data_IF_352387268789
#
_entry.id   IF_352387268789
#
_cell.length_a   1.000
_cell.length_b   1.000
_cell.length_c   1.000
_cell.angle_alpha   90.00
_cell.angle_beta   90.00
_cell.angle_gamma   90.00
#
_symmetry.space_group_name_H-M   'P 1'
#
loop_
_entity.id
_entity.type
_entity.pdbx_description
1 polymer ?
#
# COMPACT_ATOMS: atom_id res chain seq x y z
N UNK A 1 18.61 27.24 -3.70
CA UNK A 1 18.92 26.53 -5.20
C UNK A 1 19.40 27.39 -6.00
N UNK A 2 20.37 27.18 -7.17
CA UNK A 2 20.81 27.61 -7.85
C UNK A 2 19.54 27.43 -8.86
N UNK A 3 19.36 28.70 -10.16
CA UNK A 3 18.48 28.19 -11.43
C UNK A 3 18.76 27.04 -12.20
N UNK A 4 19.70 27.08 -12.37
CA UNK A 4 19.92 25.26 -13.25
C UNK A 4 19.77 23.92 -12.37
N UNK A 5 20.10 24.28 -11.35
CA UNK A 5 19.40 22.56 -10.58
C UNK A 5 18.05 22.83 -10.34
N UNK A 6 17.70 24.00 -10.21
CA UNK A 6 16.25 23.92 -9.60
C UNK A 6 15.45 23.33 -11.42
N UNK A 7 15.44 24.01 -12.48
CA UNK A 7 15.38 23.66 -13.54
C UNK A 7 15.78 22.13 -13.84
N UNK A 8 16.49 21.54 -13.77
CA UNK A 8 16.51 19.82 -14.12
C UNK A 8 16.04 19.31 -12.98
N UNK A 9 15.56 20.06 -11.24
CA UNK A 9 14.56 19.21 -11.11
C UNK A 9 13.06 18.99 -11.34
N UNK A 10 12.48 20.56 -11.79
CA UNK A 10 11.06 20.55 -12.70
C UNK A 10 11.01 19.91 -13.96
N UNK A 11 12.34 19.52 -14.60
CA UNK A 11 12.10 18.87 -15.60
C UNK A 11 11.88 17.12 -15.10
N UNK A 12 12.76 16.68 -13.90
CA UNK A 12 12.68 15.61 -13.69
C UNK A 12 10.98 15.25 -12.76
N UNK A 13 10.51 16.27 -12.06
CA UNK A 13 9.34 16.05 -11.45
C UNK A 13 8.29 15.99 -12.76
N UNK A 14 8.35 16.92 -13.66
CA UNK A 14 7.23 16.61 -14.75
C UNK A 14 7.04 14.66 -15.20
N UNK A 15 8.65 14.18 -15.20
CA UNK A 15 8.23 12.94 -15.37
C UNK A 15 7.87 11.86 -14.91
N UNK A 16 8.23 12.55 -12.94
CA UNK A 16 7.87 11.77 -11.92
C UNK A 16 6.05 11.69 -12.06
N UNK A 17 5.47 12.73 -12.37
CA UNK A 17 3.73 13.10 -12.57
C UNK A 17 3.15 11.86 -13.50
N UNK A 18 4.03 12.59 -14.52
CA UNK A 18 3.75 11.23 -15.38
C UNK A 18 3.84 9.82 -15.80
N UNK A 19 5.19 9.00 -14.64
CA UNK A 19 5.07 7.61 -15.13
C UNK A 19 4.42 6.96 -14.16
N UNK A 20 4.89 8.25 -12.52
CA UNK A 20 4.23 7.47 -11.77
C UNK A 20 2.65 7.84 -10.91
N UNK A 21 2.83 9.20 -10.73
CA UNK A 21 1.70 9.21 -10.47
C UNK A 21 0.01 9.33 -11.10
N UNK A 22 0.77 9.12 -12.33
CA UNK A 22 -0.53 8.99 -13.67
C UNK A 22 -0.48 7.53 -13.97
N UNK A 23 0.02 6.62 -13.18
CA UNK A 23 -0.12 5.34 -13.16
C UNK A 23 -1.37 5.02 -12.91
N UNK A 24 -2.00 3.89 -13.70
CA UNK A 24 -3.57 3.54 -13.77
C UNK A 24 -4.05 2.93 -12.39
N UNK A 25 -3.45 2.27 -11.56
CA UNK A 25 -3.68 1.95 -10.48
C UNK A 25 -3.81 2.99 -9.24
N UNK A 26 -3.31 4.37 -9.65
CA UNK A 26 -3.43 5.21 -8.62
C UNK A 26 -4.79 5.96 -9.08
N UNK A 27 -4.99 5.92 -10.65
CA UNK A 27 -6.01 7.22 -11.32
C UNK A 27 -7.02 7.05 -11.64
N UNK A 28 -6.93 5.58 -11.50
CA UNK A 28 -8.41 4.76 -12.45
C UNK A 28 -8.10 2.88 -12.15
N UNK A 29 -7.92 2.68 -10.39
CA UNK A 29 -8.32 0.85 -10.34
C UNK A 29 -9.87 0.97 -10.51
N UNK A 30 -10.17 -0.27 -11.55
CA UNK A 30 -11.48 -0.70 -11.89
C UNK A 30 -12.06 -1.21 -10.96
N UNK A 31 -10.93 -2.21 -10.06
CA UNK A 31 -11.54 -2.69 -8.90
C UNK A 31 -12.75 -2.09 -7.58
N UNK A 32 -11.55 -1.26 -6.97
CA UNK A 32 -11.77 -0.05 -6.04
C UNK A 32 -12.91 0.87 -6.52
N UNK A 33 -12.82 1.18 -7.62
CA UNK A 33 -14.22 2.01 -8.40
C UNK A 33 -15.19 1.15 -8.44
N UNK A 34 -15.63 0.02 -8.96
CA UNK A 34 -16.32 -0.95 -8.86
C UNK A 34 -17.04 -1.20 -7.45
N UNK A 35 -16.06 -1.65 -6.26
CA UNK A 35 -16.29 -1.98 -4.90
C UNK A 35 -16.87 -0.96 -3.85
N UNK A 36 -16.58 0.27 -4.35
CA UNK A 36 -16.94 1.62 -3.83
C UNK A 36 -18.78 1.58 -4.39
N UNK A 37 -19.38 1.43 -5.07
CA UNK A 37 -20.46 1.68 -4.99
C UNK A 37 -21.41 0.38 -4.42
N UNK A 38 -21.01 -0.36 -3.75
CA UNK A 38 -21.68 -1.84 -2.59
C UNK A 38 -22.03 -2.26 -3.45
N UNK A 39 -21.78 -2.81 -5.06
CA UNK A 39 -22.76 -4.06 -5.82
C UNK A 39 -22.05 -4.85 -4.97
N UNK A 40 -20.82 -5.54 -4.11
CA UNK A 40 -19.66 -6.56 -3.80
C UNK A 40 -20.68 -7.49 -3.05
N UNK A 41 -20.78 -8.69 -3.49
CA UNK A 41 -21.42 -9.68 -2.51
C UNK A 41 -20.26 -10.22 -1.44
N UNK A 42 -21.02 -11.08 -0.47
CA UNK A 42 -20.05 -11.57 0.43
C UNK A 42 -19.20 -12.48 0.20
N UNK A 43 -19.12 -13.47 -0.93
CA UNK A 43 -17.89 -13.98 -1.49
C UNK A 43 -16.76 -13.04 -1.94
N UNK A 44 -16.97 -12.09 -2.78
CA UNK A 44 -16.10 -11.12 -3.40
C UNK A 44 -15.67 -10.35 -2.08
N UNK A 45 -16.36 -9.80 -0.96
CA UNK A 45 -15.85 -9.31 0.02
C UNK A 45 -15.23 -10.37 0.68
N UNK A 46 -15.23 -11.69 0.64
CA UNK A 46 -14.26 -12.70 1.41
C UNK A 46 -12.80 -12.89 0.59
N UNK A 47 -12.82 -13.27 -0.81
CA UNK A 47 -11.93 -12.91 -1.95
C UNK A 47 -11.18 -11.80 -1.71
N UNK A 48 -11.63 -10.45 -1.69
CA UNK A 48 -10.84 -9.56 -1.25
C UNK A 48 -10.10 -9.48 0.35
N UNK A 49 -10.51 -9.83 1.44
CA UNK A 49 -9.62 -9.94 2.49
C UNK A 49 -9.06 -11.48 2.64
N UNK A 50 -9.05 -12.72 1.85
CA UNK A 50 -8.43 -13.75 1.56
C UNK A 50 -7.28 -12.88 0.91
N UNK A 51 -7.24 -12.27 -0.30
CA UNK A 51 -5.90 -12.05 -1.26
C UNK A 51 -5.36 -10.76 -0.13
N UNK A 52 -6.20 -9.95 0.36
CA UNK A 52 -5.54 -8.82 1.53
C UNK A 52 -4.56 -8.96 2.46
N UNK A 53 -4.56 -10.41 2.97
CA UNK A 53 -4.50 -11.18 3.92
C UNK A 53 -3.04 -11.76 3.65
N UNK A 54 -2.57 -12.08 2.53
CA UNK A 54 -1.28 -12.73 2.01
C UNK A 54 -0.47 -11.35 1.27
N UNK A 55 -1.20 -10.35 1.01
CA UNK A 55 -0.67 -9.34 0.81
C UNK A 55 0.14 -8.85 2.38
N UNK A 56 -0.96 -8.51 3.59
CA UNK A 56 -0.13 -7.79 4.53
C UNK A 56 0.76 -8.88 5.45
N UNK A 57 0.50 -10.62 5.49
CA UNK A 57 1.92 -11.64 6.24
C UNK A 57 3.23 -11.59 5.04
N UNK A 58 2.60 -11.41 4.03
CA UNK A 58 4.35 -11.79 2.62
C UNK A 58 4.93 -10.75 2.60
N UNK A 59 4.45 -9.52 2.79
CA UNK A 59 4.89 -7.64 2.68
C UNK A 59 6.12 -7.74 3.82
N UNK A 60 6.18 -8.52 5.12
CA UNK A 60 6.89 -8.78 5.85
C UNK A 60 8.53 -9.10 5.42
N UNK A 61 8.68 -10.04 4.40
CA UNK A 61 9.64 -9.83 3.70
C UNK A 61 10.32 -9.18 2.83
N UNK A 62 9.32 -8.33 1.76
CA UNK A 62 9.76 -7.57 1.37
C UNK A 62 10.33 -6.51 2.02
N UNK A 63 10.03 -6.39 3.10
CA UNK A 63 10.47 -5.00 4.23
C UNK A 63 11.44 -5.82 4.48
N UNK A 64 11.81 -7.15 4.77
CA UNK A 64 12.83 -7.15 5.60
C UNK A 64 13.96 -7.49 4.53
N UNK A 65 13.71 -7.17 3.61
CA UNK A 65 14.55 -7.38 2.31
C UNK A 65 14.86 -6.08 2.11
N UNK A 66 14.12 -4.34 2.51
CA UNK A 66 14.58 -3.17 2.49
C UNK A 66 15.43 -3.00 3.24
N UNK A 67 15.11 -3.48 4.87
CA UNK A 67 16.02 -3.18 6.12
C UNK A 67 17.77 -3.50 5.09
N UNK A 68 17.79 -4.80 4.53
CA UNK A 68 18.87 -5.15 4.40
C UNK A 68 19.46 -4.31 3.15
N UNK A 69 18.62 -3.94 1.95
CA UNK A 69 19.34 -3.38 0.68
C UNK A 69 19.10 -2.12 0.86
N UNK A 70 18.62 -1.59 1.68
CA UNK A 70 18.10 -0.27 2.15
C UNK A 70 19.89 0.86 1.39
N UNK A 71 19.33 2.35 0.80
CA UNK A 71 20.54 2.69 0.06
C UNK A 71 21.28 3.90 0.90
N UNK A 72 20.71 4.33 1.78
CA UNK A 72 21.80 4.57 2.85
C UNK A 72 21.01 4.39 4.40
N UNK A 73 21.85 4.92 5.26
CA UNK A 73 21.23 4.64 7.28
C UNK A 73 19.99 5.58 7.52
N UNK A 74 19.11 6.30 7.13
CA UNK A 74 18.25 6.76 7.53
C UNK A 74 17.32 6.11 6.74
N UNK A 75 17.37 5.59 5.45
CA UNK A 75 16.26 4.74 4.69
C UNK A 75 16.50 3.39 5.54
N UNK A 76 17.24 3.17 6.08
CA UNK A 76 17.78 1.83 6.53
C UNK A 76 17.04 1.70 8.41
N UNK A 77 17.19 3.19 8.87
CA UNK A 77 16.63 3.40 9.76
C UNK A 77 14.97 3.49 9.78
N UNK A 78 14.00 4.00 8.90
CA UNK A 78 12.60 4.31 8.51
C UNK A 78 11.97 2.74 8.34
N UNK A 79 13.02 2.07 7.70
CA UNK A 79 12.72 0.81 6.97
C UNK A 79 12.25 -0.30 8.32
N UNK A 80 13.54 -0.36 9.48
CA UNK A 80 12.99 -0.86 10.39
C UNK A 80 11.83 -0.60 11.47
N UNK A 81 11.40 0.86 11.02
CA UNK A 81 10.34 1.23 11.91
C UNK A 81 9.17 0.52 11.28
N UNK A 82 9.22 0.58 9.93
CA UNK A 82 7.87 0.22 9.37
C UNK A 82 8.15 -1.55 9.32
N UNK A 83 8.90 -2.22 9.29
CA UNK A 83 9.25 -3.53 9.41
C UNK A 83 8.16 -3.82 11.19
N UNK A 84 9.22 -2.97 12.17
CA UNK A 84 8.40 -3.95 13.30
C UNK A 84 6.88 -3.24 13.78
N UNK A 85 6.79 -2.22 12.90
CA UNK A 85 4.90 -2.39 12.75
C UNK A 85 4.18 -2.98 12.41
N UNK A 86 4.37 -3.67 10.86
CA UNK A 86 3.67 -4.38 9.96
C UNK A 86 3.81 -5.63 11.52
N UNK A 87 4.84 -6.13 12.44
CA UNK A 87 4.96 -7.26 13.31
C UNK A 87 4.46 -6.94 14.54
N UNK A 88 3.85 -5.69 15.15
CA UNK A 88 2.89 -5.57 16.06
C UNK A 88 3.75 -4.55 17.38
N UNK A 89 4.67 -3.45 16.51
CA UNK A 89 5.08 -2.58 17.30
C UNK A 89 4.28 -1.24 16.96
N UNK A 90 3.76 -0.10 17.79
CA UNK A 90 3.13 1.03 17.27
C UNK A 90 3.97 1.93 17.15
N UNK A 91 3.72 2.63 16.21
CA UNK A 91 4.31 4.24 15.53
C UNK A 91 3.97 5.33 15.74
N UNK A 92 4.88 6.58 16.23
CA UNK A 92 4.41 7.63 17.07
C UNK A 92 3.79 8.81 15.72
N UNK A 93 3.82 9.82 15.72
CA UNK A 93 3.36 10.78 15.04
C UNK A 93 4.61 11.13 14.12
N UNK A 94 6.16 11.13 13.99
CA UNK A 94 6.64 10.92 13.38
C UNK A 94 7.45 9.97 12.84
N UNK A 95 7.12 8.37 12.55
CA UNK A 95 6.81 7.82 12.29
C UNK A 95 7.77 6.78 12.57
N UNK A 96 8.46 6.91 13.95
CA UNK A 96 9.21 5.90 14.85
C UNK A 96 8.65 5.04 15.66
N UNK A 97 8.98 4.07 15.61
CA UNK A 97 8.67 2.84 16.55
C UNK A 97 9.17 3.13 17.89
N UNK A 98 10.15 3.98 18.40
CA UNK A 98 10.99 3.94 19.19
C UNK A 98 10.62 3.92 20.33
N UNK A 99 10.37 2.92 21.74
CA UNK A 99 10.00 2.78 22.94
C UNK A 99 8.41 2.53 23.09
N UNK A 100 8.31 2.10 21.44
CA UNK A 100 6.85 1.86 21.63
C UNK A 100 6.58 0.10 22.13
N UNK A 101 5.30 -0.27 22.86
CA UNK A 101 5.36 -1.59 22.92
C UNK A 101 5.15 -2.14 22.17
N UNK A 102 5.67 -3.45 22.29
CA UNK A 102 4.98 -4.83 21.02
C UNK A 102 3.65 -5.40 21.44
N UNK A 103 2.79 -5.58 21.03
CA UNK A 103 1.83 -6.70 21.17
C UNK A 103 1.61 -7.54 19.73
N UNK A 104 1.71 -8.81 19.81
CA UNK A 104 0.91 -9.91 18.90
C UNK A 104 -0.29 -9.42 17.83
N UNK A 105 -1.09 -8.89 18.55
CA UNK A 105 -2.23 -8.63 18.29
C UNK A 105 -2.70 -7.60 17.45
N UNK A 106 -1.86 -6.71 17.72
CA UNK A 106 -1.07 -5.23 16.62
C UNK A 106 -0.36 -5.43 15.22
N UNK A 107 0.06 -6.59 14.95
CA UNK A 107 0.49 -6.84 13.62
C UNK A 107 -0.58 -6.97 12.74
N UNK A 108 -0.02 -6.26 11.54
CA UNK A 108 -0.92 -5.98 10.57
C UNK A 108 -2.09 -7.50 10.30
N UNK A 109 -1.46 -8.05 10.26
CA UNK A 109 -1.72 -9.66 9.66
C UNK A 109 -3.04 -10.51 10.72
N UNK A 110 -2.62 -9.94 12.14
CA UNK A 110 -3.69 -10.13 12.98
C UNK A 110 -4.62 -9.28 13.23
N UNK A 111 -4.55 -8.32 13.01
CA UNK A 111 -5.77 -7.09 13.06
C UNK A 111 -6.71 -7.90 12.04
N UNK A 112 -5.93 -8.00 10.64
CA UNK A 112 -6.99 -8.03 9.77
C UNK A 112 -7.80 -9.18 9.81
N UNK A 113 -6.82 -10.70 10.63
CA UNK A 113 -7.54 -11.74 10.77
C UNK A 113 -9.11 -11.98 11.55
N UNK A 114 -8.94 -10.35 12.68
CA UNK A 114 -9.96 -10.26 13.09
C UNK A 114 -10.91 -9.50 12.81
N UNK A 115 -10.91 -8.52 11.65
CA UNK A 115 -11.42 -8.08 10.97
C UNK A 115 -12.19 -8.74 10.20
N UNK A 116 -11.60 -10.08 9.27
CA UNK A 116 -11.82 -10.90 8.83
C UNK A 116 -13.24 -11.60 9.72
N UNK A 117 -13.25 -12.01 10.68
CA UNK A 117 -13.80 -12.94 11.66
C UNK A 117 -15.22 -13.22 11.40
N UNK A 118 -15.98 -11.86 10.86
CA UNK A 118 -17.04 -12.08 10.44
C UNK A 118 -17.51 -12.17 8.91
N UNK A 119 -16.35 -12.52 8.00
CA UNK A 119 -16.56 -13.40 6.86
C UNK A 119 -16.31 -14.99 6.69
N UNK A 120 -16.41 -15.22 8.11
CA UNK A 120 -16.35 -16.96 8.30
C UNK A 120 -15.28 -17.39 8.03
N UNK A 121 -13.95 -16.37 7.49
CA UNK A 121 -12.87 -16.79 7.22
C UNK A 121 -11.84 -18.01 7.97
N UNK A 122 -11.69 -18.85 7.01
CA UNK A 122 -10.75 -20.21 8.22
C UNK A 122 -8.68 -19.14 8.52
N UNK A 123 -8.88 -18.74 9.69
CA UNK A 123 -7.97 -17.59 10.40
C UNK A 123 -6.23 -18.62 10.19
N UNK A 124 -6.59 -19.79 9.91
CA UNK A 124 -5.43 -20.48 10.06
C UNK A 124 -4.62 -20.71 8.43
N UNK A 125 -5.61 -20.66 7.55
CA UNK A 125 -5.28 -20.12 5.96
C UNK A 125 -5.14 -19.14 5.62
N UNK A 126 -5.96 -17.91 6.48
CA UNK A 126 -5.74 -16.92 5.98
C UNK A 126 -4.36 -15.91 6.04
N UNK A 127 -3.98 -15.29 4.83
CA UNK A 127 -2.29 -14.73 4.82
C UNK A 127 -1.70 -16.44 4.57
N UNK A 128 -1.88 -17.42 4.38
CA UNK A 128 -0.64 -18.74 3.71
C UNK A 128 -0.10 -18.21 1.99
N UNK A 129 0.55 -18.89 1.64
CA UNK A 129 1.14 -18.93 0.21
C UNK A 129 0.21 -19.48 -0.70
N UNK A 130 -0.54 -20.82 0.12
CA UNK A 130 -1.48 -21.85 -1.02
C UNK A 130 -2.66 -21.02 -1.16
N UNK A 131 -3.42 -20.06 -0.19
CA UNK A 131 -4.59 -18.63 -0.54
C UNK A 131 -4.25 -18.12 -1.58
N UNK A 132 -3.02 -18.10 -1.80
CA UNK A 132 -2.84 -16.59 -2.45
C UNK A 132 -3.30 -16.98 -4.23
N UNK A 133 -3.91 -16.29 -5.11
CA UNK A 133 -4.25 -16.45 -6.22
C UNK A 133 -2.84 -15.87 -7.18
N UNK A 134 -2.80 -16.28 -8.51
CA UNK A 134 -1.60 -16.10 -9.13
C UNK A 134 -1.25 -14.73 -9.40
N UNK A 135 -2.08 -14.12 -9.38
CA UNK A 135 -2.02 -12.62 -9.52
C UNK A 135 -1.39 -12.08 -8.00
N UNK A 136 -2.10 -12.37 -6.89
CA UNK A 136 -1.13 -12.41 -5.38
C UNK A 136 0.15 -12.25 -5.28
N UNK A 137 0.45 -13.65 -5.79
CA UNK A 137 1.91 -14.32 -5.60
C UNK A 137 2.54 -13.58 -6.50
N UNK A 138 2.29 -13.00 -7.66
CA UNK A 138 3.12 -12.35 -8.74
C UNK A 138 3.27 -10.83 -8.13
N UNK A 139 1.85 -9.75 -7.76
CA UNK A 139 2.46 -8.90 -6.79
C UNK A 139 3.46 -8.97 -6.22
N UNK A 140 3.36 -10.16 -5.06
CA UNK A 140 4.34 -10.31 -4.06
C UNK A 140 5.62 -10.63 -4.46
N UNK A 141 6.47 -11.03 -5.20
CA UNK A 141 7.66 -11.03 -6.03
C UNK A 141 7.87 -10.29 -7.07
N UNK A 142 7.13 -9.31 -7.09
CA UNK A 142 7.54 -7.98 -7.66
C UNK A 142 7.62 -6.97 -6.67
N UNK A 143 6.89 -7.17 -5.66
CA UNK A 143 7.54 -6.45 -4.65
C UNK A 143 9.02 -6.44 -3.80
N UNK A 144 9.07 -7.90 -4.05
CA UNK A 144 10.52 -8.42 -3.59
C UNK A 144 11.36 -8.17 -4.21
N UNK A 145 11.57 -8.25 -5.60
CA UNK A 145 12.45 -7.80 -6.70
C UNK A 145 12.38 -5.86 -6.77
N UNK A 146 11.47 -5.07 -6.41
CA UNK A 146 11.31 -3.86 -6.41
C UNK A 146 11.40 -3.36 -5.20
N UNK A 147 11.03 -2.78 -4.37
CA UNK A 147 10.64 -2.39 -2.85
C UNK A 147 12.18 -3.46 -1.99
N UNK A 148 12.18 -4.80 -2.64
CA UNK A 148 13.41 -5.38 -1.49
C UNK A 148 14.90 -5.64 -2.50
N UNK A 149 14.71 -4.61 -3.67
CA UNK A 149 15.97 -4.55 -4.02
C UNK A 149 17.05 -4.47 -3.96
N UNK A 150 18.33 -4.88 -4.49
CA UNK A 150 19.17 -5.06 -3.82
C UNK A 150 20.13 -4.04 -4.27
N UNK A 151 19.63 -3.00 -5.22
CA UNK A 151 20.20 -1.85 -5.55
C UNK A 151 19.23 -0.64 -4.98
N UNK A 152 19.44 0.41 -4.09
CA UNK A 152 19.05 0.52 -3.26
C UNK A 152 18.43 2.35 -3.61
N UNK A 153 18.67 2.32 -5.25
CA UNK A 153 18.10 3.41 -6.09
C UNK A 153 16.86 2.47 -6.39
N UNK A 154 16.58 1.28 -7.03
CA UNK A 154 15.58 0.88 -7.26
C UNK A 154 14.30 0.70 -6.44
N UNK A 155 14.87 0.48 -4.81
CA UNK A 155 13.98 0.54 -3.94
C UNK A 155 13.75 1.74 -3.25
N UNK A 156 14.15 3.07 -3.28
CA UNK A 156 13.88 3.91 -2.97
C UNK A 156 12.71 4.38 -4.21
N UNK A 157 12.82 4.61 -5.38
CA UNK A 157 11.85 4.73 -6.36
C UNK A 157 10.75 3.68 -5.90
N UNK A 158 10.75 2.31 -5.72
CA UNK A 158 9.57 2.00 -5.11
C UNK A 158 8.79 2.17 -4.15
N UNK A 159 9.60 2.51 -2.92
CA UNK A 159 8.93 2.90 -2.09
C UNK A 159 8.02 4.18 -1.82
N UNK A 160 8.57 5.25 -2.78
CA UNK A 160 8.00 6.63 -3.16
C UNK A 160 6.63 6.12 -3.75
N UNK A 161 6.56 5.63 -4.74
CA UNK A 161 5.52 4.92 -5.81
C UNK A 161 4.34 4.02 -4.91
N UNK A 162 5.25 3.16 -3.70
CA UNK A 162 4.29 2.67 -2.89
C UNK A 162 3.35 3.95 -2.38
N UNK A 163 3.87 4.46 -1.59
CA UNK A 163 3.68 5.57 -0.21
C UNK A 163 2.71 6.44 -1.23
N UNK A 164 3.17 7.26 -2.54
CA UNK A 164 2.54 8.34 -3.01
C UNK A 164 0.99 7.38 -3.40
N UNK A 165 0.89 6.10 -4.04
CA UNK A 165 -0.05 4.93 -4.25
C UNK A 165 -1.11 5.32 -3.42
N UNK A 166 -0.39 5.24 -2.01
CA UNK A 166 -1.12 4.81 -1.02
C UNK A 166 -1.98 5.75 -0.40
N UNK A 167 -1.34 7.48 0.00
CA UNK A 167 -1.85 8.07 0.23
C UNK A 167 -2.29 8.87 -0.84
N UNK A 168 -2.67 8.52 -2.34
CA UNK A 168 -2.95 9.33 -3.53
C UNK A 168 -4.51 10.12 -3.24
N UNK A 169 -4.28 11.69 -3.04
CA UNK A 169 -5.42 12.73 -2.94
C UNK A 169 -6.02 12.79 -1.56
N UNK A 170 -5.20 12.69 -0.12
CA UNK A 170 -5.21 12.28 0.95
C UNK A 170 -4.62 13.97 1.33
N UNK A 171 -5.69 14.82 1.56
CA UNK A 171 -5.34 16.09 2.50
C UNK A 171 -5.54 16.69 1.23
N UNK A 172 -6.32 16.44 0.02
CA UNK A 172 -6.39 17.42 -1.27
C UNK A 172 -7.67 17.81 -1.86
N UNK A 173 -8.96 17.53 -0.48
CA UNK A 173 -10.21 17.98 -0.36
C UNK A 173 -10.77 16.54 -0.66
N UNK A 174 -12.23 16.71 -0.09
CA UNK A 174 -13.06 15.42 -0.56
C UNK A 174 -13.11 15.06 -1.75
N UNK A 175 -13.19 15.36 -2.73
CA UNK A 175 -13.42 14.72 -4.07
C UNK A 175 -12.05 14.21 -4.14
N UNK A 176 -10.47 14.39 -4.33
CA UNK A 176 -10.16 13.50 -4.26
C UNK A 176 -9.66 12.52 -3.27
N UNK A 177 -10.04 12.92 -1.82
CA UNK A 177 -10.05 11.28 -0.79
C UNK A 177 -11.26 10.62 -1.48
N UNK A 178 -12.17 11.39 -1.96
CA UNK A 178 -12.76 9.95 -2.38
C UNK A 178 -12.95 8.68 -3.46
N UNK A 179 -11.69 9.33 -5.04
CA UNK A 179 -10.84 8.24 -5.12
C UNK A 179 -9.55 7.56 -4.88
N UNK A 180 -9.43 7.98 -3.17
CA UNK A 180 -8.14 7.22 -2.64
C UNK A 180 -8.68 5.76 -2.31
N UNK A 181 -7.63 4.60 -3.12
CA UNK A 181 -8.40 3.25 -2.68
C UNK A 181 -8.29 2.94 -1.51
N UNK A 182 -7.96 3.05 -0.21
CA UNK A 182 -8.47 2.89 1.00
C UNK A 182 -9.52 3.35 0.97
N UNK A 183 -10.21 4.54 0.84
CA UNK A 183 -11.71 5.09 0.99
C UNK A 183 -12.53 4.47 0.03
N UNK A 184 -12.07 4.54 -1.45
CA UNK A 184 -13.19 3.55 -2.06
C UNK A 184 -13.69 2.21 -1.06
N UNK A 185 -12.54 1.25 -0.69
CA UNK A 185 -12.71 -0.07 0.48
C UNK A 185 -13.97 0.69 1.23
N UNK A 186 -13.14 1.68 2.43
CA UNK A 186 -14.08 1.58 3.27
C UNK A 186 -15.39 2.24 2.88
N UNK A 187 -16.12 2.64 1.84
CA UNK A 187 -17.25 3.23 1.28
C UNK A 187 -17.88 2.06 0.91
N UNK A 188 -17.14 0.67 0.45
CA UNK A 188 -17.70 -0.20 0.05
C UNK A 188 -17.98 -1.77 1.10
N UNK A 189 -17.41 -1.11 1.80
CA UNK A 189 -17.59 -2.11 3.29
C UNK A 189 -18.87 -1.20 4.07
N UNK A 190 -18.78 -0.39 4.27
CA UNK A 190 -19.95 0.79 4.97
C UNK A 190 -21.41 0.40 4.07
N UNK A 191 -21.46 0.42 3.19
CA UNK A 191 -22.63 -0.38 2.23
C UNK A 191 -22.81 -1.88 2.68
N UNK A 192 -21.76 -2.35 2.51
CA UNK A 192 -22.59 -3.77 3.20
C UNK A 192 -22.52 -4.23 4.14
N UNK A 193 -22.09 -3.31 5.07
CA UNK A 193 -22.87 -3.41 6.55
C UNK A 193 -23.70 -2.75 6.96
N UNK A 194 -24.37 -1.56 5.66
CA UNK A 194 -25.43 -0.95 6.16
C UNK A 194 -26.34 -2.09 5.53
N UNK A 195 -25.92 -3.00 4.08
CA UNK A 195 -27.30 -3.77 3.75
C UNK A 195 -27.71 -5.71 4.38
N UNK A 196 -26.71 -5.32 5.70
CA UNK A 196 -26.65 -6.68 6.40
C UNK A 196 -26.87 -6.52 7.78
N UNK A 197 -28.23 -7.21 7.79
CA UNK A 197 -29.68 -7.55 8.53
C UNK A 197 -28.52 -8.02 10.28
N UNK A 198 -27.39 -8.64 9.94
CA UNK A 198 -26.96 -9.63 11.24
C UNK A 198 -25.87 -8.59 11.41
N UNK A 199 -25.54 -8.01 12.92
CA UNK A 199 -24.79 -7.31 13.29
C UNK A 199 -23.26 -8.35 13.56
N UNK A 200 -23.63 -9.41 13.46
CA UNK A 200 -22.37 -10.25 13.96
C UNK A 200 -21.68 -10.59 12.38
N UNK A 201 -22.46 -10.14 11.86
CA UNK A 201 -21.78 -10.21 9.75
C UNK A 201 -21.16 -9.00 9.35
N UNK A 202 -21.34 -7.91 10.32
CA UNK A 202 -20.55 -6.70 9.75
C UNK A 202 -19.28 -6.66 9.89
N UNK A 203 -18.51 -5.95 8.87
CA UNK A 203 -16.94 -6.23 8.96
C UNK A 203 -16.50 -4.72 9.64
N UNK A 204 -15.71 -5.05 10.41
CA UNK A 204 -15.05 -3.98 11.23
C UNK A 204 -14.41 -2.71 10.38
N UNK A 205 -14.20 -1.10 10.55
CA UNK A 205 -13.36 -0.64 9.43
C UNK A 205 -12.36 -0.16 10.29
N UNK A 206 -11.75 -0.25 11.09
CA UNK A 206 -10.78 0.44 12.47
C UNK A 206 -9.73 -0.12 11.54
N UNK A 207 -9.43 -1.18 10.89
CA UNK A 207 -8.23 -1.61 10.09
C UNK A 207 -7.87 -0.72 9.16
N UNK A 208 -8.84 -0.79 8.23
CA UNK A 208 -8.95 0.51 6.84
C UNK A 208 -8.82 2.51 7.08
N UNK A 209 -9.89 2.21 8.61
CA UNK A 209 -9.53 3.85 8.92
C UNK A 209 -8.48 4.08 8.99
N UNK A 210 -7.05 2.97 10.07
CA UNK A 210 -6.44 3.94 10.31
C UNK A 210 -5.25 3.68 9.52
N UNK A 211 -5.51 3.35 8.46
CA UNK A 211 -4.48 3.12 7.03
C UNK A 211 -4.32 4.74 6.76
N UNK A 212 -5.90 4.47 6.11
CA UNK A 212 -6.62 5.83 5.33
C UNK A 212 -5.73 6.79 6.15
N UNK A 213 -6.08 7.32 7.81
CA UNK A 213 -5.52 8.17 8.33
C UNK A 213 -4.00 8.34 9.11
N UNK A 214 -3.34 7.09 8.61
CA UNK A 214 -1.91 7.25 8.63
C UNK A 214 -1.27 7.87 7.43
N UNK A 215 -1.89 7.59 6.44
CA UNK A 215 -1.17 7.97 5.02
C UNK A 215 -1.43 9.32 4.81
N UNK A 216 -2.18 9.89 5.77
CA UNK A 216 -2.40 11.98 5.74
C UNK A 216 -0.99 12.24 5.35
N UNK A 217 0.01 11.93 6.46
CA UNK A 217 1.39 12.77 6.40
C UNK A 217 2.07 13.15 5.26
N UNK A 218 1.95 11.11 4.53
CA UNK A 218 2.57 11.08 2.93
C UNK A 218 2.15 11.57 1.73
N UNK A 219 0.78 11.84 1.97
CA UNK A 219 0.26 13.16 0.90
C UNK A 219 0.68 14.58 0.72
N UNK A 220 0.65 14.80 2.13
CA UNK A 220 0.91 16.24 1.57
C UNK A 220 2.43 16.52 1.55
N UNK A 221 3.43 16.20 1.65
CA UNK A 221 4.75 15.37 2.03
C UNK A 221 5.76 14.88 0.35
N UNK A 222 4.69 14.54 -0.49
CA UNK A 222 5.33 13.96 -1.66
C UNK A 222 6.41 14.33 -2.37
N UNK A 223 6.27 15.90 -2.57
CA UNK A 223 6.97 16.39 -3.10
C UNK A 223 8.03 17.08 -2.49
N UNK A 224 8.02 17.20 -1.39
CA UNK A 224 9.50 17.39 -0.65
C UNK A 224 10.25 16.61 -0.24
N UNK A 225 9.51 14.84 0.12
CA UNK A 225 10.59 14.05 -0.37
C UNK A 225 11.03 12.83 -1.73
N UNK A 226 10.57 13.71 -2.24
CA UNK A 226 10.80 13.71 -3.67
C UNK A 226 12.05 14.84 -4.18
N UNK A 227 12.07 15.94 -3.48
CA UNK A 227 13.05 16.63 -3.57
C UNK A 227 14.41 16.54 -2.62
N UNK A 228 14.01 15.87 -1.57
CA UNK A 228 14.92 15.50 -0.69
C UNK A 228 15.80 14.44 -1.03
N UNK A 229 14.86 13.02 -1.92
CA UNK A 229 15.69 12.51 -2.49
C UNK A 229 16.68 12.59 -3.90
N UNK A 230 16.15 13.37 -4.59
CA UNK A 230 16.65 13.94 -6.03
C UNK A 230 17.99 14.60 -5.42
N UNK A 231 18.14 15.56 -4.45
CA UNK A 231 19.49 16.73 -3.43
C UNK A 231 20.37 15.60 -3.39
N UNK A 232 20.33 14.38 -3.01
CA UNK A 232 21.34 13.11 -2.52
C UNK A 232 22.30 12.88 -3.61
N UNK A 233 23.65 12.67 -3.34
CA UNK A 233 24.52 12.34 -3.90
C UNK A 233 24.61 10.96 -4.15
N UNK A 234 24.89 10.57 -5.35
CA UNK A 234 24.33 9.32 -6.10
C UNK A 234 22.97 9.09 -6.19
N UNK A 235 22.35 9.90 -6.60
CA UNK A 235 21.19 9.67 -6.80
C UNK A 235 21.02 9.31 -8.29
N UNK A 236 20.25 8.12 -8.49
CA UNK A 236 20.15 7.60 -10.34
C UNK A 236 18.52 7.87 -10.33
N UNK A 237 18.08 8.84 -11.33
CA UNK A 237 16.83 9.15 -11.91
C UNK A 237 16.35 8.02 -12.38
N UNK A 238 16.61 7.39 -13.45
CA UNK A 238 16.53 6.12 -13.57
C UNK A 238 16.04 5.25 -13.81
N UNK A 239 16.90 4.23 -13.00
CA UNK A 239 16.62 3.64 -11.48
C UNK A 239 15.55 3.55 -10.41
N UNK A 240 15.79 4.82 -10.14
CA UNK A 240 13.96 5.57 -9.22
C UNK A 240 12.86 5.17 -9.92
N UNK A 241 12.99 5.90 -11.48
CA UNK A 241 11.49 5.73 -12.38
C UNK A 241 11.64 3.93 -12.26
N UNK A 242 12.43 3.27 -12.56
CA UNK A 242 12.61 1.95 -13.13
C UNK A 242 11.59 1.42 -11.74
N UNK A 243 12.27 1.17 -10.93
CA UNK A 243 11.98 1.08 -9.30
C UNK A 243 10.26 1.33 -9.03
N UNK A 244 10.01 2.56 -9.11
CA UNK A 244 8.78 3.06 -9.06
C UNK A 244 7.50 2.54 -10.20
N UNK A 245 7.83 2.39 -11.29
CA UNK A 245 6.93 1.89 -12.46
C UNK A 245 6.79 0.45 -12.03
N UNK A 246 7.56 -0.50 -11.78
CA UNK A 246 7.47 -1.78 -11.56
C UNK A 246 7.09 -2.11 -10.50
N UNK A 247 7.16 -1.45 -8.98
CA UNK A 247 6.16 -1.22 -7.91
C UNK A 247 5.30 -1.43 -8.51
N UNK A 248 4.10 0.01 -9.25
CA UNK A 248 3.00 0.01 -9.90
C UNK A 248 2.63 -1.11 -10.45
N UNK A 249 3.02 -1.84 -11.28
CA UNK A 249 3.05 -2.58 -12.33
C UNK A 249 2.46 -3.71 -11.63
N UNK A 250 3.54 -4.14 -10.43
CA UNK A 250 2.78 -5.61 -9.75
C UNK A 250 1.98 -4.87 -8.53
N UNK A 251 1.39 -3.51 -7.75
CA UNK A 251 0.24 -3.06 -7.55
C UNK A 251 -0.71 -3.42 -8.26
N UNK A 252 -0.88 -3.09 -9.53
CA UNK A 252 -1.53 -3.16 -10.35
C UNK A 252 -2.11 -4.72 -10.68
N UNK A 253 -0.93 -5.07 -10.83
CA UNK A 253 -1.80 -6.88 -10.88
C UNK A 253 -2.36 -7.45 -10.16
N UNK A 254 -1.82 -7.05 -8.66
CA UNK A 254 -3.02 -7.89 -7.95
C UNK A 254 -4.39 -6.91 -7.99
N UNK A 255 -4.38 -5.85 -8.06
CA UNK A 255 -5.65 -5.22 -8.60
C UNK A 255 -6.73 -6.05 -9.44
N UNK A 256 -6.11 -6.24 -10.75
CA UNK A 256 -6.21 -6.86 -12.22
C UNK A 256 -6.57 -8.22 -11.72
N UNK A 257 -6.24 -8.72 -10.78
CA UNK A 257 -6.42 -10.06 -10.14
C UNK A 257 -7.56 -10.11 -9.76
N UNK A 258 -7.90 -8.92 -8.61
CA UNK A 258 -9.04 -9.07 -7.83
C UNK A 258 -10.34 -8.90 -9.00
N UNK A 259 -9.96 -7.54 -9.75
CA UNK A 259 -10.82 -7.51 -10.73
C UNK A 259 -11.82 -8.59 -11.94
N UNK A 260 -10.69 -9.73 -12.46
CA UNK A 260 -11.02 -10.56 -12.67
C UNK A 260 -12.04 -11.77 -11.77
N UNK A 261 -11.24 -12.04 -10.62
CA UNK A 261 -11.86 -12.81 -9.95
C UNK A 261 -13.63 -12.34 -9.48
N UNK A 262 -13.54 -10.88 -9.00
CA UNK A 262 -14.85 -10.83 -8.92
C UNK A 262 -15.99 -11.00 -9.99
N UNK A 263 -15.74 -11.39 -11.38
CA UNK A 263 -16.55 -11.53 -12.13
C UNK A 263 -16.70 -13.15 -12.07
N UNK A 264 -15.71 -13.65 -12.10
CA UNK A 264 -15.87 -14.80 -12.08
C UNK A 264 -16.64 -15.63 -10.61
N UNK A 265 -16.84 -15.00 -9.75
CA UNK A 265 -17.47 -14.69 -8.38
C UNK A 265 -19.18 -14.39 -8.35
N UNK A 266 -19.28 -13.85 -9.40
CA UNK A 266 -20.43 -13.27 -9.24
C UNK A 266 -21.77 -14.22 -10.59
#
# INVERSE_FOLDING_TARGET
MNAPRRKTFEDFWEIVEKEIHGHPVIVDNPFCKWFKTGEADRRQIADLFEQFAVFSKWFLLAQLLRVLNASDLEAETRSRYILVNELGVGILPDGAAENQPFKTGWAHINWLRETARPLGLDPQRLGSWESASPATKAFIKGLEETYGSKDGEIGRGASYAIETWAAWGIGKGATAESDNFWKELIVGIEIHNQQCADNARKVPLDFFLFHFNSEKGHGDNVLEEMQHSYFKSGFDARKFLKGGRQALDAIHTFWAGLDKSRRELS
#
